data_IF_789187112668
#
_entry.id   IF_789187112668
#
_cell.length_a   1.000
_cell.length_b   1.000
_cell.length_c   1.000
_cell.angle_alpha   90.00
_cell.angle_beta   90.00
_cell.angle_gamma   90.00
#
_symmetry.space_group_name_H-M   'P 1'
#
loop_
_entity.id
_entity.type
_entity.pdbx_description
1 polymer ?
#
# COMPACT_ATOMS: atom_id res chain seq x y z
N UNK A 1 -19.16 -36.93 31.44
CA UNK A 1 -17.88 -38.09 31.30
C UNK A 1 -17.27 -37.16 30.51
N UNK A 2 -15.68 -37.51 30.79
CA UNK A 2 -14.41 -37.79 30.35
C UNK A 2 -14.06 -36.57 29.36
N UNK A 3 -12.99 -36.56 30.32
CA UNK A 3 -11.76 -35.16 30.00
C UNK A 3 -11.16 -36.45 28.29
N UNK A 4 -10.33 -35.65 27.44
CA UNK A 4 -8.86 -35.29 27.58
C UNK A 4 -8.14 -34.24 27.13
N UNK A 5 -7.28 -33.87 27.76
CA UNK A 5 -6.20 -33.09 27.54
C UNK A 5 -5.32 -34.03 26.38
N UNK A 6 -4.53 -33.61 25.16
CA UNK A 6 -3.34 -33.75 25.22
C UNK A 6 -2.35 -32.48 24.51
N UNK A 7 -1.50 -32.21 26.17
CA UNK A 7 -0.15 -31.56 25.48
C UNK A 7 1.08 -32.33 24.78
N UNK A 8 1.57 -31.95 24.47
CA UNK A 8 2.64 -33.35 23.91
C UNK A 8 4.23 -31.73 23.36
N UNK A 9 4.75 -32.26 24.95
CA UNK A 9 5.79 -31.35 25.08
C UNK A 9 7.48 -32.07 24.50
N UNK A 10 7.88 -31.11 23.77
CA UNK A 10 9.52 -31.02 23.68
C UNK A 10 10.02 -32.16 23.89
N UNK A 11 11.35 -32.72 22.95
CA UNK A 11 12.43 -33.07 23.31
C UNK A 11 13.76 -32.29 22.68
N UNK A 12 14.72 -32.11 23.38
CA UNK A 12 15.87 -31.75 23.10
C UNK A 12 16.92 -33.00 23.15
N UNK A 13 17.75 -33.42 22.10
CA UNK A 13 19.10 -33.56 22.45
C UNK A 13 19.68 -33.66 20.64
N UNK A 14 20.97 -33.11 20.83
CA UNK A 14 21.85 -33.27 19.57
C UNK A 14 23.13 -32.77 19.80
N UNK A 15 24.05 -32.74 21.02
CA UNK A 15 25.19 -32.21 21.16
C UNK A 15 26.41 -33.56 20.80
N UNK A 16 27.53 -33.14 20.06
CA UNK A 16 28.96 -34.61 19.22
C UNK A 16 28.54 -33.88 17.88
N UNK A 17 29.88 -33.43 17.22
CA UNK A 17 31.78 -33.71 18.00
C UNK A 17 32.24 -33.00 17.32
N UNK A 18 33.47 -32.22 17.47
CA UNK A 18 34.44 -32.14 17.21
C UNK A 18 35.27 -33.09 15.85
N UNK A 19 35.93 -32.81 15.14
CA UNK A 19 37.31 -33.15 15.40
C UNK A 19 38.27 -31.68 14.22
N UNK A 20 39.16 -31.17 14.97
CA UNK A 20 40.48 -30.63 14.10
C UNK A 20 41.25 -31.64 14.54
N UNK A 21 43.11 -31.10 13.77
CA UNK A 21 42.95 -30.29 13.01
C UNK A 21 44.58 -31.31 12.24
N UNK A 22 44.90 -30.34 11.41
CA UNK A 22 46.72 -29.81 10.32
C UNK A 22 46.53 -28.48 9.89
N UNK A 23 47.29 -27.42 10.44
CA UNK A 23 48.71 -27.31 10.82
C UNK A 23 49.55 -27.89 9.37
N UNK A 24 50.47 -26.71 8.81
CA UNK A 24 50.85 -25.35 9.00
C UNK A 24 51.79 -25.31 7.77
N UNK A 25 52.28 -23.61 7.77
CA UNK A 25 53.60 -22.97 7.18
C UNK A 25 53.12 -22.66 6.07
N UNK A 26 54.01 -21.43 5.86
CA UNK A 26 54.33 -20.40 6.23
C UNK A 26 54.95 -19.22 5.17
N UNK A 27 55.32 -17.83 5.77
CA UNK A 27 55.34 -16.94 4.89
C UNK A 27 55.25 -15.46 5.61
N UNK A 28 55.71 -14.64 5.93
CA UNK A 28 55.45 -13.65 6.89
C UNK A 28 55.86 -12.27 5.62
N UNK A 29 55.81 -11.37 5.93
CA UNK A 29 54.89 -10.07 5.02
C UNK A 29 55.44 -8.97 4.40
N UNK A 30 55.57 -8.18 3.84
CA UNK A 30 55.44 -6.86 4.48
C UNK A 30 54.12 -5.77 4.60
N UNK A 31 54.15 -5.52 5.24
CA UNK A 31 53.35 -3.64 5.48
C UNK A 31 52.42 -3.23 4.86
N UNK A 32 51.18 -2.68 4.97
CA UNK A 32 50.40 -1.37 4.34
C UNK A 32 49.39 -1.19 5.84
N UNK A 33 49.22 -0.03 5.95
CA UNK A 33 47.86 0.60 6.45
C UNK A 33 47.46 0.07 8.29
N UNK A 34 48.27 0.73 8.82
CA UNK A 34 47.57 1.25 10.51
C UNK A 34 46.44 1.96 9.74
N UNK A 35 46.18 1.60 11.07
CA UNK A 35 44.50 2.32 11.56
C UNK A 35 43.20 2.31 12.04
N UNK A 36 42.58 1.81 13.14
CA UNK A 36 41.58 1.22 13.82
C UNK A 36 40.49 1.83 13.20
N UNK A 37 39.41 0.42 13.21
CA UNK A 37 38.13 0.29 13.04
C UNK A 37 37.30 0.39 14.89
N UNK A 38 37.30 1.33 15.08
CA UNK A 38 36.45 1.65 16.27
C UNK A 38 36.20 3.28 16.42
N UNK A 39 34.67 3.29 16.38
CA UNK A 39 33.60 4.38 17.26
C UNK A 39 33.20 5.27 16.16
N UNK A 40 31.86 4.55 15.65
CA UNK A 40 30.98 6.08 15.24
C UNK A 40 29.88 4.64 15.95
N UNK A 41 29.47 4.68 17.27
CA UNK A 41 28.97 5.94 17.83
C UNK A 41 26.98 5.85 16.75
N UNK A 42 26.47 4.82 17.61
CA UNK A 42 25.12 5.68 18.02
C UNK A 42 24.00 6.43 16.71
N UNK A 43 23.68 5.98 16.00
CA UNK A 43 22.38 6.24 14.93
C UNK A 43 21.64 7.64 16.16
N UNK A 44 21.85 8.89 16.32
CA UNK A 44 20.94 9.59 16.79
C UNK A 44 19.15 9.39 16.30
N UNK A 45 18.72 9.20 17.20
CA UNK A 45 17.49 9.24 16.96
C UNK A 45 17.03 10.86 16.70
N UNK A 46 16.63 11.38 15.81
CA UNK A 46 16.85 12.91 15.85
C UNK A 46 15.29 12.99 15.82
N UNK A 47 14.45 13.66 17.00
CA UNK A 47 13.22 13.69 16.94
C UNK A 47 13.23 15.11 16.47
N UNK A 48 12.10 14.89 14.90
CA UNK A 48 11.64 16.69 14.61
C UNK A 48 12.43 16.77 13.28
N UNK A 49 12.18 15.53 11.99
CA UNK A 49 12.14 15.84 10.78
C UNK A 49 10.67 16.07 10.49
N UNK A 50 10.03 17.38 11.13
CA UNK A 50 8.80 17.58 10.20
C UNK A 50 9.30 17.65 8.35
N UNK A 51 8.55 16.30 8.27
CA UNK A 51 8.46 16.73 6.30
C UNK A 51 8.21 17.89 6.23
N UNK A 52 8.65 18.57 5.28
CA UNK A 52 7.83 19.66 4.33
C UNK A 52 6.86 19.40 3.96
N UNK A 53 5.73 19.75 4.60
CA UNK A 53 4.29 20.11 4.31
C UNK A 53 4.15 20.98 3.00
N UNK A 54 4.88 20.34 2.09
CA UNK A 54 4.31 21.33 0.86
C UNK A 54 2.94 21.47 0.77
N UNK A 55 2.39 22.45 0.38
CA UNK A 55 0.99 23.15 0.36
C UNK A 55 0.62 22.21 -0.62
N UNK A 56 -0.44 21.55 -0.38
CA UNK A 56 -1.38 20.69 -1.40
C UNK A 56 -1.63 21.62 -2.65
N UNK A 57 -1.09 21.51 -3.55
CA UNK A 57 -1.25 22.12 -4.82
C UNK A 57 -2.41 21.73 -5.26
N UNK A 58 -3.89 22.05 -5.64
CA UNK A 58 -5.11 21.68 -5.98
C UNK A 58 -4.83 21.80 -7.57
N UNK A 59 -5.22 21.01 -8.39
CA UNK A 59 -5.12 21.11 -9.97
C UNK A 59 -6.69 21.39 -10.71
N UNK A 60 -6.66 21.93 -11.91
CA UNK A 60 -8.07 21.42 -12.68
C UNK A 60 -7.24 21.07 -13.52
N UNK A 61 -8.38 19.61 -13.78
CA UNK A 61 -8.59 18.93 -14.75
C UNK A 61 -9.37 18.79 -15.53
N UNK A 62 -9.90 18.59 -17.09
CA UNK A 62 -10.64 18.82 -18.13
C UNK A 62 -12.05 18.24 -17.87
N UNK A 63 -13.39 18.35 -17.55
CA UNK A 63 -14.54 17.89 -17.38
C UNK A 63 -14.68 18.15 -16.38
N UNK A 64 -14.18 18.95 -15.16
CA UNK A 64 -14.71 19.13 -13.78
C UNK A 64 -14.47 20.67 -13.78
N UNK A 65 -15.73 21.45 -13.57
CA UNK A 65 -15.59 22.33 -12.66
C UNK A 65 -15.13 23.15 -11.90
N UNK A 66 -14.57 22.48 -10.34
CA UNK A 66 -13.85 22.69 -9.57
C UNK A 66 -12.51 22.13 -9.38
N UNK A 67 -11.66 22.61 -8.88
CA UNK A 67 -10.14 22.19 -8.29
C UNK A 67 -10.10 20.64 -8.01
N UNK A 68 -9.65 20.04 -8.64
CA UNK A 68 -9.00 18.32 -7.50
C UNK A 68 -7.69 19.12 -6.83
N UNK A 69 -8.30 18.65 -5.06
CA UNK A 69 -6.80 18.70 -4.23
C UNK A 69 -6.79 17.29 -4.18
N UNK A 70 -5.47 17.18 -4.02
CA UNK A 70 -4.97 16.02 -3.41
C UNK A 70 -5.23 15.14 -1.82
N UNK A 71 -5.61 14.46 -1.43
CA UNK A 71 -5.45 13.72 0.01
C UNK A 71 -5.01 12.46 -0.18
N UNK A 72 -5.03 12.06 1.16
CA UNK A 72 -5.24 10.58 1.67
C UNK A 72 -5.97 10.11 2.01
N UNK A 73 -6.80 9.33 1.95
CA UNK A 73 -7.52 8.66 2.83
C UNK A 73 -7.66 8.86 3.81
N UNK A 74 -6.90 8.59 4.96
CA UNK A 74 -7.32 9.06 6.32
C UNK A 74 -7.25 10.81 6.57
N UNK A 75 -7.17 11.84 5.62
CA UNK A 75 -7.36 12.65 5.42
C UNK A 75 -8.93 12.97 4.93
N UNK A 76 -9.85 12.68 4.42
CA UNK A 76 -10.80 12.28 4.27
C UNK A 76 -11.95 12.74 5.09
N UNK A 77 -11.93 11.86 6.36
CA UNK A 77 -13.17 12.12 7.52
C UNK A 77 -12.96 13.84 8.03
N UNK A 78 -12.43 14.19 7.78
CA UNK A 78 -11.34 15.83 8.23
C UNK A 78 -12.20 16.85 7.51
N UNK A 79 -12.35 16.25 6.44
CA UNK A 79 -13.21 17.42 5.58
C UNK A 79 -14.91 17.82 5.82
N UNK A 80 -14.94 18.43 6.04
CA UNK A 80 -16.27 19.14 6.67
C UNK A 80 -17.29 19.76 5.40
N UNK A 81 -16.73 19.91 4.39
CA UNK A 81 -17.39 20.39 2.62
C UNK A 81 -17.52 18.95 1.75
N UNK A 82 -18.59 19.16 0.85
CA UNK A 82 -18.47 18.53 -0.70
C UNK A 82 -17.30 18.99 -1.29
N UNK A 83 -16.45 17.91 -0.93
CA UNK A 83 -15.03 18.56 -1.98
C UNK A 83 -14.66 17.31 -3.08
N UNK A 84 -14.20 17.80 -4.08
CA UNK A 84 -13.55 17.27 -5.31
C UNK A 84 -12.43 16.97 -4.51
N UNK A 85 -12.01 15.34 -4.45
CA UNK A 85 -10.80 15.06 -4.47
C UNK A 85 -9.59 13.82 -5.32
N UNK A 86 -8.32 14.24 -4.73
CA UNK A 86 -7.43 13.15 -5.99
C UNK A 86 -7.12 11.90 -5.00
N UNK A 87 -7.28 10.83 -5.13
CA UNK A 87 -6.37 9.86 -4.01
C UNK A 87 -5.42 9.13 -5.02
N UNK A 88 -4.11 9.39 -4.75
CA UNK A 88 -2.84 9.15 -6.11
C UNK A 88 -2.60 7.49 -5.62
N UNK A 89 -3.01 6.86 -3.93
CA UNK A 89 -2.49 5.81 -3.88
C UNK A 89 -3.76 4.88 -2.86
N UNK A 90 -4.63 4.21 -3.21
CA UNK A 90 -5.68 3.26 -2.62
C UNK A 90 -5.87 1.97 -3.24
N UNK A 91 -7.37 1.31 -2.64
CA UNK A 91 -7.44 -0.11 -3.21
C UNK A 91 -8.66 -0.24 -2.70
N UNK A 92 -9.47 -0.53 -3.68
CA UNK A 92 -10.92 -1.36 -4.56
C UNK A 92 -10.86 -2.15 -3.47
N UNK A 93 -11.96 -2.50 -2.38
CA UNK A 93 -11.78 -3.82 -1.58
C UNK A 93 -13.66 -3.75 -2.15
N UNK A 94 -13.92 -5.37 -2.16
CA UNK A 94 -15.39 -5.23 -1.36
C UNK A 94 -15.90 -5.29 -0.34
N UNK A 95 -17.37 -4.58 -0.12
CA UNK A 95 -17.38 -4.44 1.42
C UNK A 95 -19.11 -4.85 1.14
N UNK A 96 -19.47 -5.18 1.75
CA UNK A 96 -21.17 -5.90 2.05
C UNK A 96 -21.47 -5.96 0.49
N UNK A 97 -22.80 -5.37 0.15
CA UNK A 97 -23.28 -5.43 -1.51
C UNK A 97 -22.59 -3.89 -2.44
N UNK A 98 -21.23 -3.57 -1.92
CA UNK A 98 -20.74 -2.56 -2.64
C UNK A 98 -19.09 -2.76 -2.49
N UNK A 99 -18.55 -1.09 -2.50
CA UNK A 99 -17.35 -1.07 -2.27
C UNK A 99 -16.43 -0.02 -1.55
N UNK A 100 -15.33 -0.50 -1.17
CA UNK A 100 -14.81 0.73 -0.24
C UNK A 100 -13.58 1.03 -1.03
N UNK A 101 -12.82 1.94 -0.76
CA UNK A 101 -11.15 2.36 -1.06
C UNK A 101 -10.72 2.45 0.07
N UNK A 102 -9.79 1.65 0.04
CA UNK A 102 -8.96 1.46 1.43
C UNK A 102 -7.78 1.78 1.03
N UNK A 103 -6.65 1.90 1.93
CA UNK A 103 -5.67 2.25 2.47
C UNK A 103 -4.68 0.86 2.37
N UNK A 104 -5.32 -0.48 2.21
CA UNK A 104 -4.41 -1.22 2.27
C UNK A 104 -5.10 -2.57 1.76
N UNK A 105 -4.54 -3.33 0.63
CA UNK A 105 -5.12 -4.41 -0.19
C UNK A 105 -5.70 -5.16 0.62
N UNK A 106 -5.62 -5.62 1.83
CA UNK A 106 -6.59 -6.89 2.74
C UNK A 106 -8.14 -5.68 3.34
N UNK A 107 -8.52 -4.40 3.00
CA UNK A 107 -9.23 -3.88 3.19
C UNK A 107 -8.86 -3.19 4.62
N UNK A 108 -7.87 -3.67 5.36
CA UNK A 108 -7.53 -3.10 6.57
C UNK A 108 -6.97 -1.75 6.86
N UNK A 109 -7.26 -0.95 7.81
CA UNK A 109 -6.59 0.61 8.14
C UNK A 109 -7.92 1.23 7.90
N UNK A 110 -7.82 2.25 6.85
CA UNK A 110 -8.50 3.46 6.49
C UNK A 110 -9.64 3.21 5.31
N UNK A 111 -10.84 3.02 5.36
CA UNK A 111 -11.54 2.92 4.49
C UNK A 111 -12.78 3.50 4.51
N UNK A 112 -12.71 4.23 3.23
CA UNK A 112 -14.19 5.10 2.54
C UNK A 112 -15.06 4.22 1.60
N UNK A 113 -15.97 4.06 2.59
CA UNK A 113 -17.24 3.68 1.21
C UNK A 113 -17.70 4.12 -0.28
N UNK A 114 -17.55 3.71 -1.36
CA UNK A 114 -17.77 4.07 -2.86
C UNK A 114 -19.29 4.57 -2.47
N UNK A 115 -19.78 5.21 -3.17
CA UNK A 115 -21.25 5.83 -3.03
C UNK A 115 -21.59 5.80 -4.91
N UNK A 116 -21.73 6.73 -5.37
CA UNK A 116 -21.81 6.64 -7.07
C UNK A 116 -20.51 6.35 -7.86
N UNK A 117 -20.81 5.59 -8.29
CA UNK A 117 -19.85 5.66 -10.14
C UNK A 117 -20.34 5.94 -11.05
N UNK A 118 -19.54 7.29 -11.69
CA UNK A 118 -20.32 8.23 -12.57
C UNK A 118 -19.88 6.68 -14.06
N UNK A 119 -21.17 6.61 -14.48
CA UNK A 119 -21.89 5.14 -15.43
C UNK A 119 -20.90 5.65 -16.98
N UNK A 120 -20.79 6.68 -16.93
CA UNK A 120 -20.31 7.48 -18.14
C UNK A 120 -19.03 6.37 -19.02
N UNK A 121 -17.97 6.71 -17.68
CA UNK A 121 -16.73 5.67 -18.59
C UNK A 121 -16.66 4.65 -17.46
N UNK A 122 -17.19 4.61 -16.13
CA UNK A 122 -16.80 3.09 -15.68
C UNK A 122 -18.06 1.89 -15.66
N UNK A 123 -17.73 1.18 -16.13
CA UNK A 123 -18.60 -0.44 -16.14
C UNK A 123 -18.30 -0.71 -14.60
N UNK A 124 -19.55 -1.59 -13.79
CA UNK A 124 -19.48 -2.00 -12.90
C UNK A 124 -18.23 -3.20 -13.23
N UNK A 125 -18.23 -4.09 -14.11
CA UNK A 125 -17.08 -4.99 -14.42
C UNK A 125 -16.05 -4.53 -14.57
N UNK A 126 -15.75 -2.91 -15.02
CA UNK A 126 -14.20 -2.49 -14.90
C UNK A 126 -13.98 -2.60 -13.36
N UNK A 127 -15.07 -1.77 -12.57
CA UNK A 127 -14.54 -1.59 -11.17
C UNK A 127 -14.14 -2.95 -10.62
N UNK A 128 -14.97 -3.91 -11.01
CA UNK A 128 -14.90 -5.29 -11.07
C UNK A 128 -13.13 -6.02 -11.16
N UNK A 129 -13.02 -5.41 -11.82
CA UNK A 129 -11.12 -6.00 -12.56
C UNK A 129 -10.10 -5.37 -11.75
N UNK A 130 -10.72 -4.35 -11.21
CA UNK A 130 -9.86 -3.66 -10.05
C UNK A 130 -9.23 -3.99 -8.89
N UNK A 131 -10.38 -4.83 -8.40
CA UNK A 131 -10.43 -5.36 -7.32
C UNK A 131 -8.58 -6.10 -6.67
N UNK A 132 -8.76 -5.35 -5.53
CA UNK A 132 -7.55 -5.58 -4.83
C UNK A 132 -6.30 -5.23 -5.46
N UNK A 133 -6.19 -4.03 -6.35
CA UNK A 133 -4.70 -3.43 -7.00
C UNK A 133 -4.97 -1.96 -6.49
N UNK A 134 -4.01 -1.42 -6.55
CA UNK A 134 -3.55 -0.08 -6.74
C UNK A 134 -4.94 0.80 -7.50
N UNK A 135 -5.32 1.33 -7.19
CA UNK A 135 -5.98 2.52 -7.84
C UNK A 135 -5.95 4.35 -7.54
N UNK A 136 -5.82 4.79 -8.63
CA UNK A 136 -5.55 6.36 -8.56
C UNK A 136 -7.33 6.59 -8.51
N UNK A 137 -8.06 7.44 -7.66
CA UNK A 137 -9.23 7.86 -7.50
C UNK A 137 -9.59 9.29 -8.17
N UNK A 138 -10.09 9.58 -8.93
CA UNK A 138 -10.63 11.40 -8.67
C UNK A 138 -11.99 11.08 -8.35
N UNK A 139 -12.85 11.80 -7.81
CA UNK A 139 -13.91 12.08 -7.44
C UNK A 139 -14.71 12.89 -6.00
N UNK A 140 -15.70 12.78 -5.25
CA UNK A 140 -16.48 13.78 -4.63
C UNK A 140 -16.28 13.21 -3.77
N UNK A 141 -15.77 13.66 -2.35
CA UNK A 141 -16.12 13.06 -1.32
C UNK A 141 -17.52 14.04 -0.45
N UNK A 142 -17.89 13.25 -0.24
CA UNK A 142 -19.51 13.27 0.83
C UNK A 142 -19.86 13.10 2.53
N UNK A 143 -19.06 14.44 3.15
CA UNK A 143 -19.11 14.07 4.30
C UNK A 143 -20.48 13.93 4.88
N UNK A 144 -21.46 13.95 4.48
CA UNK A 144 -22.70 13.54 5.23
C UNK A 144 -23.23 12.15 5.42
N UNK A 145 -22.42 11.53 3.93
CA UNK A 145 -22.39 10.24 4.31
C UNK A 145 -21.24 9.23 4.08
N UNK A 146 -20.31 9.86 4.63
CA UNK A 146 -18.48 9.83 4.52
C UNK A 146 -18.27 8.73 3.62
N UNK A 147 -18.93 9.02 2.34
CA UNK A 147 -18.84 8.19 0.95
C UNK A 147 -17.77 9.24 0.38
N UNK A 148 -17.41 8.34 -1.12
CA UNK A 148 -16.82 9.00 -1.84
C UNK A 148 -17.43 8.50 -2.98
N UNK A 149 -17.85 9.44 -4.37
CA UNK A 149 -18.03 9.14 -5.19
C UNK A 149 -17.60 9.02 -6.54
N UNK A 150 -17.30 8.59 -7.32
CA UNK A 150 -15.90 8.04 -8.42
C UNK A 150 -16.37 8.75 -9.66
N UNK A 151 -15.68 9.37 -9.79
CA UNK A 151 -15.80 9.84 -11.43
C UNK A 151 -15.12 9.81 -12.16
N UNK A 152 -13.62 8.91 -12.12
CA UNK A 152 -12.24 8.51 -12.98
C UNK A 152 -11.67 7.42 -11.88
N UNK A 153 -11.35 6.18 -12.47
CA UNK A 153 -10.97 5.16 -11.72
C UNK A 153 -9.62 5.00 -12.63
N UNK A 154 -8.37 4.97 -11.97
CA UNK A 154 -7.38 4.49 -12.94
C UNK A 154 -6.42 3.33 -12.42
N UNK A 155 -5.96 2.05 -13.04
CA UNK A 155 -5.06 1.63 -12.54
C UNK A 155 -3.73 2.29 -12.54
N UNK A 156 -3.34 1.64 -11.34
CA UNK A 156 -1.36 1.78 -10.82
C UNK A 156 -0.77 0.83 -11.22
N UNK A 157 0.31 1.01 -11.84
CA UNK A 157 0.84 0.11 -12.46
C UNK A 157 1.85 -0.68 -11.33
N UNK A 158 2.29 -1.73 -11.04
CA UNK A 158 2.91 -2.11 -10.32
C UNK A 158 4.30 -3.14 -11.08
N UNK A 159 5.84 -3.31 -10.80
CA UNK A 159 6.17 -4.12 -11.24
C UNK A 159 5.88 -5.62 -10.97
N UNK A 160 6.00 -6.57 -12.41
CA UNK A 160 6.00 -7.77 -11.90
C UNK A 160 4.32 -7.77 -11.92
N UNK A 161 3.66 -6.98 -11.98
CA UNK A 161 2.22 -7.35 -12.07
C UNK A 161 1.22 -7.26 -13.27
N UNK A 162 0.75 -8.12 -13.86
CA UNK A 162 0.63 -8.03 -15.01
C UNK A 162 -1.33 -7.33 -14.80
N UNK A 163 -1.28 -6.30 -15.97
CA UNK A 163 -3.15 -5.40 -15.88
C UNK A 163 -4.16 -5.93 -15.39
N UNK A 164 -4.81 -5.22 -15.18
CA UNK A 164 -6.60 -6.06 -15.72
C UNK A 164 -6.91 -6.41 -15.71
N UNK A 165 -7.61 -7.88 -16.24
CA UNK A 165 -8.22 -8.00 -17.48
C UNK A 165 -9.33 -7.35 -17.99
N UNK A 166 -9.17 -6.25 -18.55
CA UNK A 166 -10.29 -5.41 -18.38
C UNK A 166 -11.32 -5.86 -19.75
N UNK A 167 -12.58 -5.81 -19.58
CA UNK A 167 -13.67 -6.21 -20.11
C UNK A 167 -13.07 -5.98 -21.36
N UNK A 168 -13.03 -6.93 -22.50
CA UNK A 168 -13.01 -6.31 -24.23
C UNK A 168 -14.14 -5.48 -24.01
N UNK A 169 -13.48 -4.31 -24.80
CA UNK A 169 -14.93 -3.60 -25.08
C UNK A 169 -15.50 -4.29 -26.60
N UNK A 170 -16.79 -4.98 -26.39
CA UNK A 170 -17.29 -5.70 -27.79
C UNK A 170 -16.93 -4.59 -28.71
N UNK A 171 -16.31 -5.17 -29.66
CA UNK A 171 -15.74 -3.99 -31.05
C UNK A 171 -16.82 -4.51 -31.70
N UNK A 172 -17.40 -2.87 -32.23
CA UNK A 172 -18.66 -3.12 -33.22
C UNK A 172 -18.22 -3.79 -34.20
N UNK A 173 -18.73 -5.26 -34.91
CA UNK A 173 -18.74 -5.20 -35.83
C UNK A 173 -18.97 -4.72 -36.39
N UNK A 174 -17.58 -4.42 -37.93
CA UNK A 174 -18.39 -3.62 -39.12
C UNK A 174 -18.35 -4.10 -40.13
#
# INVERSE_FOLDING_TARGET
>A
MKSMLLLVALAIAGCGERPAPAAAAGGAPPQAAEQPAAAWKEALVLPGKEVPEEPQKCFRVGGMSERLCPFQLVELPEIENRTPVAIDNGFLVRSGDGFALASARDGSGTAVPVGALNDQDLSERDVLAMVGRPVSVFGIYHPETGSLDIHSLRWIREPGVPPPDWPQAAQPSQ
#
